data_IF_028474184494
#
_entry.id   IF_028474184494
#
_cell.length_a   1.000
_cell.length_b   1.000
_cell.length_c   1.000
_cell.angle_alpha   90.00
_cell.angle_beta   90.00
_cell.angle_gamma   90.00
#
_symmetry.space_group_name_H-M   'P 1'
#
loop_
_entity.id
_entity.type
_entity.pdbx_description
1 polymer ?
#
# COMPACT_ATOMS: atom_id res chain seq x y z
N UNK A 1 8.40 9.15 17.60
CA UNK A 1 7.66 8.08 17.27
C UNK A 1 6.45 8.53 16.40
N UNK A 2 6.36 8.06 15.34
CA UNK A 2 5.51 8.61 14.35
C UNK A 2 4.33 8.53 14.80
N UNK A 3 3.20 9.22 13.99
CA UNK A 3 1.71 8.86 13.97
C UNK A 3 1.60 7.38 13.33
N UNK A 4 1.98 6.81 12.12
CA UNK A 4 1.69 5.87 11.52
C UNK A 4 2.13 4.70 12.18
N UNK A 5 3.23 4.16 13.17
CA UNK A 5 3.96 3.46 14.62
C UNK A 5 2.47 3.30 15.48
N UNK A 6 2.22 4.48 15.81
CA UNK A 6 1.10 4.55 17.13
C UNK A 6 -0.53 3.88 16.40
N UNK A 7 -0.61 4.22 15.48
CA UNK A 7 -2.07 4.24 14.49
C UNK A 7 -1.93 2.80 13.87
N UNK A 8 -0.80 1.73 13.87
CA UNK A 8 -0.50 0.61 13.90
C UNK A 8 -0.83 0.07 15.08
N UNK A 9 0.24 0.21 15.96
CA UNK A 9 -0.09 -0.04 17.40
C UNK A 9 -1.58 -0.28 18.08
N UNK A 10 -2.25 1.00 18.17
CA UNK A 10 -3.50 1.00 18.63
C UNK A 10 -4.44 0.35 17.76
N UNK A 11 -4.37 0.20 16.20
CA UNK A 11 -5.23 -0.86 15.63
C UNK A 11 -5.12 -2.36 15.90
N UNK A 12 -3.81 -2.79 16.01
CA UNK A 12 -3.57 -4.01 16.38
C UNK A 12 -3.63 -4.27 17.84
N UNK A 13 -3.18 -3.52 18.76
CA UNK A 13 -2.88 -3.79 19.83
C UNK A 13 -1.44 -4.32 20.17
N UNK A 14 -0.38 -4.08 19.41
CA UNK A 14 0.57 -4.96 19.10
C UNK A 14 1.63 -4.21 18.91
N UNK A 15 2.14 -3.84 19.99
CA UNK A 15 3.68 -2.73 19.98
C UNK A 15 4.58 -3.63 19.69
N UNK A 16 4.75 -4.63 18.82
CA UNK A 16 5.98 -5.03 17.66
C UNK A 16 6.04 -4.30 16.75
N UNK A 17 4.80 -3.66 16.00
CA UNK A 17 5.19 -2.69 15.27
C UNK A 17 6.38 -1.46 15.07
N UNK A 18 6.10 -1.11 16.51
CA UNK A 18 7.00 0.03 16.70
C UNK A 18 8.63 -0.41 16.41
N UNK A 19 9.10 -2.16 16.58
CA UNK A 19 10.33 -2.01 16.20
C UNK A 19 10.24 -3.09 14.84
N UNK A 20 9.04 -3.49 14.36
CA UNK A 20 9.46 -3.92 12.82
C UNK A 20 8.85 -3.11 11.80
N UNK A 21 8.11 -2.12 12.26
CA UNK A 21 8.05 -1.25 11.20
C UNK A 21 9.63 -0.31 10.45
N UNK A 22 9.32 -0.50 9.06
CA UNK A 22 10.74 0.19 8.25
C UNK A 22 10.39 1.18 7.46
N UNK A 23 11.10 2.47 7.09
CA UNK A 23 10.71 3.36 6.44
C UNK A 23 11.85 3.51 5.84
N UNK A 24 11.73 3.72 4.01
CA UNK A 24 12.69 4.91 3.66
C UNK A 24 13.18 5.89 3.90
N UNK A 25 13.97 6.35 3.49
CA UNK A 25 14.21 8.09 4.03
C UNK A 25 13.03 8.76 3.71
N UNK A 26 12.76 9.61 4.55
CA UNK A 26 12.32 11.06 4.12
C UNK A 26 10.39 10.49 4.42
N UNK A 27 10.27 8.96 4.13
CA UNK A 27 8.69 8.11 3.86
C UNK A 27 7.75 8.99 3.83
N UNK A 28 7.38 9.65 5.43
CA UNK A 28 6.00 10.21 5.94
C UNK A 28 6.02 11.61 4.98
N UNK A 29 7.25 12.22 4.86
CA UNK A 29 7.33 13.29 4.35
C UNK A 29 6.68 13.30 2.59
N UNK A 30 7.28 12.76 2.46
CA UNK A 30 6.97 12.26 1.14
C UNK A 30 5.93 11.49 0.45
N UNK A 31 5.13 10.95 1.28
CA UNK A 31 3.50 10.22 1.29
C UNK A 31 2.92 11.14 1.63
N UNK A 32 3.37 12.05 2.60
CA UNK A 32 2.17 13.52 2.52
C UNK A 32 2.31 14.33 1.52
N UNK A 33 3.55 14.52 0.99
CA UNK A 33 3.38 15.30 -0.34
C UNK A 33 2.46 14.82 -1.08
N UNK A 34 2.80 13.48 -1.65
CA UNK A 34 2.17 12.86 -2.77
C UNK A 34 0.39 13.10 -2.64
N UNK A 35 0.13 12.89 -1.63
CA UNK A 35 -1.30 13.14 -0.91
C UNK A 35 -1.70 14.82 -1.38
N UNK A 36 -0.98 15.54 -0.98
CA UNK A 36 -0.91 17.10 -1.07
C UNK A 36 -1.55 17.12 -2.52
N UNK A 37 -0.80 16.73 -3.34
CA UNK A 37 -0.65 16.44 -4.86
C UNK A 37 -1.29 15.58 -5.91
N UNK A 38 -2.66 15.18 -4.32
CA UNK A 38 -3.51 14.45 -5.43
C UNK A 38 -3.43 12.88 -6.20
N UNK A 39 -2.21 12.55 -5.35
CA UNK A 39 -2.04 10.94 -5.57
C UNK A 39 -3.27 10.14 -4.95
N UNK A 40 -3.70 8.96 -5.86
CA UNK A 40 -4.32 8.16 -5.63
C UNK A 40 -4.17 6.75 -4.89
N UNK A 41 -4.87 6.24 -4.01
CA UNK A 41 -4.59 5.11 -3.34
C UNK A 41 -5.19 3.86 -4.14
N UNK A 42 -4.37 2.98 -4.07
CA UNK A 42 -4.84 1.65 -4.11
C UNK A 42 -4.35 0.30 -3.54
N UNK A 43 -5.62 0.07 -2.88
CA UNK A 43 -5.24 -1.42 -1.81
C UNK A 43 -5.24 -2.52 -2.82
N UNK A 44 -5.32 -3.85 -1.84
CA UNK A 44 -5.50 -5.04 -2.50
C UNK A 44 -6.30 -5.66 -1.94
N UNK A 45 -7.33 -5.20 -1.14
CA UNK A 45 -8.48 -5.48 -0.61
C UNK A 45 -9.70 -4.60 -0.63
N UNK A 46 -10.64 -4.70 -0.52
CA UNK A 46 -11.99 -4.20 0.13
C UNK A 46 -12.05 -3.78 1.30
N UNK A 47 -11.58 -4.25 2.01
CA UNK A 47 -11.40 -4.41 3.70
C UNK A 47 -10.67 -2.66 4.21
N UNK A 48 -9.31 -3.18 3.16
CA UNK A 48 -8.61 -1.80 3.32
C UNK A 48 -8.68 -0.42 2.52
N UNK A 49 -10.00 -0.90 1.20
CA UNK A 49 -10.03 0.30 0.84
C UNK A 49 -11.84 0.92 1.58
N UNK A 50 -12.36 0.36 2.30
CA UNK A 50 -13.39 0.01 2.91
C UNK A 50 -12.83 1.36 4.20
N UNK A 51 -11.48 0.76 4.69
CA UNK A 51 -11.02 1.93 6.04
C UNK A 51 -10.05 2.73 5.67
N UNK A 52 -10.18 3.15 4.39
CA UNK A 52 -9.49 5.00 4.20
C UNK A 52 -10.32 5.36 4.17
N UNK A 53 -10.12 6.49 4.57
CA UNK A 53 -10.86 8.12 5.02
C UNK A 53 -10.80 9.04 3.57
N UNK A 54 -11.93 8.39 2.88
CA UNK A 54 -11.90 8.74 1.57
C UNK A 54 -13.09 9.83 1.20
N UNK A 55 -13.52 10.61 2.44
CA UNK A 55 -14.17 12.27 2.20
C UNK A 55 -12.48 12.83 3.04
N UNK A 56 -11.83 12.63 3.28
CA UNK A 56 -10.35 13.00 3.95
C UNK A 56 -9.53 13.10 2.79
N UNK A 57 -9.26 12.15 1.93
CA UNK A 57 -8.52 12.15 0.76
C UNK A 57 -8.74 13.00 -0.66
N UNK A 58 -10.47 12.75 -0.46
CA UNK A 58 -10.78 13.61 -1.77
C UNK A 58 -10.33 15.05 -1.57
N UNK A 59 -10.65 15.64 -0.29
CA UNK A 59 -10.11 17.23 0.17
C UNK A 59 -8.88 17.99 -0.90
N UNK A 60 -7.82 16.85 -1.27
CA UNK A 60 -6.54 16.75 -1.53
C UNK A 60 -6.75 16.30 -3.41
N UNK A 61 -8.02 15.83 -3.86
CA UNK A 61 -7.86 15.60 -4.70
C UNK A 61 -8.08 14.19 -5.30
N UNK A 62 -7.17 13.40 -4.28
CA UNK A 62 -7.27 11.50 -4.41
C UNK A 62 -8.54 10.78 -4.64
N UNK A 63 -8.21 9.64 -4.98
CA UNK A 63 -9.17 8.86 -4.79
C UNK A 63 -8.78 7.42 -3.98
N UNK A 64 -9.42 6.43 -3.36
CA UNK A 64 -9.31 5.28 -3.53
C UNK A 64 -9.22 4.28 -4.04
N UNK A 65 -8.79 3.30 -4.56
CA UNK A 65 -9.47 2.09 -5.69
C UNK A 65 -9.33 0.91 -5.21
N UNK A 66 -9.79 -0.28 -5.50
CA UNK A 66 -9.35 -1.69 -5.11
C UNK A 66 -9.89 -2.31 -6.44
N UNK A 67 -9.40 -3.20 -7.37
CA UNK A 67 -10.12 -3.63 -8.38
C UNK A 67 -10.09 -5.23 -8.60
N UNK A 68 -9.97 -5.75 -6.96
CA UNK A 68 -9.64 -7.46 -7.30
C UNK A 68 -10.77 -7.87 -6.78
N UNK A 69 -12.33 -7.22 -7.17
CA UNK A 69 -13.50 -7.39 -6.89
C UNK A 69 -14.45 -7.57 -8.69
N UNK A 70 -13.01 -6.75 -9.11
CA UNK A 70 -13.67 -6.51 -11.26
C UNK A 70 -13.60 -8.19 -12.06
N UNK A 71 -14.80 -7.97 -12.40
CA UNK A 71 -14.98 -9.05 -13.26
C UNK A 71 -13.87 -9.43 -14.34
N UNK A 72 -13.64 -8.42 -15.09
CA UNK A 72 -12.56 -8.28 -15.81
C UNK A 72 -11.54 -8.85 -15.02
N UNK A 73 -10.84 -8.35 -14.26
CA UNK A 73 -9.51 -8.94 -13.43
C UNK A 73 -9.77 -10.10 -12.87
N UNK A 74 -10.70 -10.78 -12.87
CA UNK A 74 -10.68 -12.21 -12.56
C UNK A 74 -10.97 -13.10 -14.07
N UNK A 75 -10.76 -12.77 -14.92
CA UNK A 75 -11.13 -13.21 -15.79
C UNK A 75 -9.60 -13.22 -16.70
N UNK A 76 -9.39 -12.15 -16.43
CA UNK A 76 -7.87 -12.01 -17.57
C UNK A 76 -6.85 -13.09 -16.25
N UNK A 77 -6.71 -12.75 -15.14
CA UNK A 77 -6.24 -13.54 -14.10
C UNK A 77 -6.65 -15.00 -14.18
N UNK A 78 -7.59 -16.09 -14.52
CA UNK A 78 -7.66 -17.08 -14.78
C UNK A 78 -7.36 -17.27 -16.27
N UNK A 79 -7.26 -16.19 -17.42
CA UNK A 79 -6.56 -16.86 -18.83
C UNK A 79 -5.16 -16.79 -18.86
N UNK A 80 -4.54 -16.11 -18.04
CA UNK A 80 -3.04 -16.09 -17.88
C UNK A 80 -2.58 -16.81 -16.74
N UNK A 81 -3.49 -17.18 -15.76
CA UNK A 81 -2.66 -18.63 -14.92
C UNK A 81 -1.98 -17.64 -13.47
N UNK A 82 -2.41 -16.53 -14.08
CA UNK A 82 -1.74 -15.35 -12.27
C UNK A 82 -3.01 -14.76 -11.52
N UNK A 83 -2.11 -14.17 -10.22
CA UNK A 83 -3.43 -13.88 -9.17
C UNK A 83 -4.55 -12.85 -9.58
N UNK A 84 -5.35 -12.42 -9.51
CA UNK A 84 -6.22 -11.15 -9.32
C UNK A 84 -5.31 -10.00 -8.86
N UNK A 85 -4.47 -10.09 -7.20
CA UNK A 85 -4.00 -9.22 -7.15
C UNK A 85 -2.62 -8.69 -8.12
N UNK A 86 -2.09 -9.58 -8.76
CA UNK A 86 -0.91 -8.94 -9.92
C UNK A 86 -1.44 -8.41 -11.48
N UNK A 87 -2.92 -9.08 -11.42
CA UNK A 87 -3.69 -8.06 -12.27
C UNK A 87 -4.17 -6.63 -12.17
N UNK A 88 -4.33 -7.21 -10.63
CA UNK A 88 -5.05 -5.65 -10.15
C UNK A 88 -3.95 -4.45 -9.74
N UNK A 89 -2.70 -4.86 -9.79
CA UNK A 89 -1.39 -3.83 -9.86
C UNK A 89 -0.84 -3.56 -11.21
N UNK A 90 -1.04 -4.30 -12.34
CA UNK A 90 -1.14 -4.01 -13.19
C UNK A 90 -2.20 -3.01 -14.25
N UNK A 91 -3.59 -3.38 -14.00
CA UNK A 91 -4.86 -2.64 -13.96
C UNK A 91 -4.30 -0.81 -13.26
N UNK A 92 -3.98 -0.79 -11.86
CA UNK A 92 -3.56 0.17 -11.19
C UNK A 92 -2.66 0.50 -11.80
N UNK A 93 -1.21 0.39 -12.54
CA UNK A 93 -0.64 1.17 -13.44
C UNK A 93 -0.60 1.86 -14.09
N UNK A 94 -1.86 1.50 -14.68
CA UNK A 94 -2.66 2.23 -15.80
C UNK A 94 -3.30 4.15 -15.47
N UNK A 95 -3.29 3.96 -14.34
CA UNK A 95 -3.78 5.58 -13.78
C UNK A 95 -2.77 6.62 -13.56
N UNK A 96 -3.02 7.38 -14.47
CA UNK A 96 -1.99 8.73 -14.79
C UNK A 96 -1.76 9.49 -14.12
N UNK A 97 -2.00 9.28 -12.43
CA UNK A 97 -1.85 10.31 -11.21
C UNK A 97 -0.88 9.72 -10.79
N UNK A 98 0.00 10.08 -9.70
CA UNK A 98 0.54 9.41 -9.03
C UNK A 98 0.13 8.49 -7.77
N UNK A 99 0.40 6.79 -7.98
CA UNK A 99 -0.27 6.03 -7.05
C UNK A 99 0.46 6.02 -5.95
N UNK A 100 0.00 5.74 -4.62
CA UNK A 100 0.30 5.06 -3.39
C UNK A 100 -0.35 3.86 -3.25
N UNK A 101 0.45 2.52 -3.90
CA UNK A 101 0.13 1.60 -3.20
C UNK A 101 -0.23 0.92 -1.70
N UNK A 102 -1.17 0.52 -1.39
CA UNK A 102 -1.31 0.15 0.43
C UNK A 102 -1.64 -1.74 0.02
N UNK A 103 -0.84 -2.62 0.45
CA UNK A 103 -0.86 -4.13 0.19
C UNK A 103 -1.06 -4.25 1.80
N UNK A 104 -2.06 -4.84 1.90
CA UNK A 104 -2.28 -5.47 3.37
C UNK A 104 -2.36 -6.75 3.33
N UNK A 105 -2.96 -7.53 2.08
CA UNK A 105 -3.28 -8.81 2.49
C UNK A 105 -2.69 -9.84 1.42
N UNK A 106 -2.40 -9.43 -0.05
CA UNK A 106 -1.40 -9.76 -1.19
C UNK A 106 -0.39 -9.72 -1.18
N UNK A 107 0.95 -10.95 -0.84
CA UNK A 107 2.03 -10.57 -1.30
C UNK A 107 2.10 -10.37 -2.63
N UNK A 108 1.46 -11.52 -3.40
CA UNK A 108 1.71 -11.44 -4.61
C UNK A 108 2.01 -10.15 -5.61
N UNK A 109 1.07 -9.47 -4.77
CA UNK A 109 0.62 -7.87 -5.19
C UNK A 109 2.35 -7.20 -4.98
N UNK A 110 2.55 -7.25 -3.92
CA UNK A 110 4.06 -6.67 -4.09
C UNK A 110 5.52 -7.11 -5.05
N UNK A 111 5.26 -8.60 -5.04
CA UNK A 111 5.97 -9.50 -6.06
C UNK A 111 5.83 -8.37 -7.50
N UNK A 112 4.24 -8.46 -8.05
CA UNK A 112 3.60 -7.59 -8.72
C UNK A 112 4.55 -6.16 -9.28
N UNK A 113 4.47 -5.60 -8.31
CA UNK A 113 4.69 -4.34 -8.33
C UNK A 113 6.47 -4.36 -8.45
N UNK A 114 7.43 -5.52 -7.75
CA UNK A 114 8.87 -5.38 -8.14
C UNK A 114 9.15 -6.00 -9.26
N UNK A 115 8.09 -6.78 -10.26
CA UNK A 115 8.46 -7.27 -11.68
C UNK A 115 8.39 -5.95 -12.05
N UNK A 116 7.38 -5.31 -11.97
CA UNK A 116 7.25 -4.17 -12.93
C UNK A 116 8.40 -2.87 -12.56
N UNK A 117 9.17 -2.89 -11.70
CA UNK A 117 9.35 -2.00 -11.37
C UNK A 117 11.10 -2.31 -11.58
N UNK A 118 11.16 -3.89 -11.74
CA UNK A 118 12.35 -4.23 -12.16
C UNK A 118 12.51 -4.45 -13.82
N UNK A 119 11.75 -4.61 -14.45
CA UNK A 119 11.44 -4.05 -15.84
C UNK A 119 11.19 -3.16 -16.43
N UNK A 120 11.41 -2.17 -15.78
CA UNK A 120 11.30 -0.72 -16.08
C UNK A 120 9.96 -0.51 -16.77
N UNK A 121 8.86 -1.12 -16.66
CA UNK A 121 7.49 -1.05 -17.05
C UNK A 121 6.22 0.28 -16.35
N UNK A 122 6.66 0.28 -15.17
CA UNK A 122 6.33 1.00 -13.70
C UNK A 122 6.63 1.11 -12.82
N UNK A 123 6.72 2.63 -12.58
CA UNK A 123 7.07 3.25 -11.17
C UNK A 123 6.52 3.05 -10.39
N UNK A 124 6.21 2.87 -8.75
CA UNK A 124 4.52 3.48 -7.94
C UNK A 124 5.29 4.57 -7.55
N UNK A 125 5.00 5.70 -7.08
CA UNK A 125 4.64 7.01 -6.58
C UNK A 125 5.50 6.45 -5.19
N UNK A 126 4.77 5.49 -4.40
CA UNK A 126 4.89 5.09 -3.03
C UNK A 126 4.27 3.57 -3.12
N UNK A 127 5.01 2.98 -1.86
CA UNK A 127 4.50 1.78 -1.24
C UNK A 127 4.21 1.57 0.16
N UNK A 128 2.90 1.29 0.46
CA UNK A 128 2.56 0.63 2.33
C UNK A 128 2.75 -0.75 1.89
N UNK A 129 3.46 -1.50 2.40
CA UNK A 129 3.79 -3.13 2.41
C UNK A 129 3.93 -3.21 3.51
N UNK A 130 2.33 -3.75 4.01
CA UNK A 130 2.04 -4.41 5.33
C UNK A 130 1.01 -6.02 4.96
N UNK A 131 1.18 -6.36 4.05
CA UNK A 131 0.72 -7.81 3.87
C UNK A 131 0.77 -8.98 5.26
N UNK A 132 -0.65 -9.23 5.76
CA UNK A 132 -0.27 -10.16 6.45
C UNK A 132 -0.28 -11.45 6.04
N UNK A 133 0.74 -13.06 6.60
CA UNK A 133 0.58 -14.12 6.21
C UNK A 133 1.59 -15.01 6.19
N UNK A 134 1.53 -16.62 5.94
CA UNK A 134 2.68 -17.13 6.38
C UNK A 134 3.66 -17.62 5.03
N UNK A 135 2.63 -17.68 3.79
CA UNK A 135 3.61 -17.76 2.45
C UNK A 135 3.91 -16.94 1.36
N UNK A 136 5.28 -16.76 1.25
CA UNK A 136 6.37 -15.52 0.67
C UNK A 136 5.82 -14.23 1.26
N UNK A 137 5.58 -14.29 2.30
CA UNK A 137 5.63 -12.79 3.00
C UNK A 137 6.16 -11.73 3.10
N UNK A 138 7.08 -12.60 3.99
CA UNK A 138 8.48 -12.00 3.99
C UNK A 138 9.52 -11.75 2.39
N UNK A 139 9.99 -12.46 1.88
CA UNK A 139 10.56 -12.32 0.54
C UNK A 139 9.73 -10.99 -0.44
N UNK A 140 8.33 -11.54 0.05
CA UNK A 140 7.63 -10.34 -0.75
C UNK A 140 8.19 -8.82 -0.77
N UNK A 141 8.34 -8.51 0.89
CA UNK A 141 8.81 -7.16 1.75
C UNK A 141 9.70 -7.10 1.51
N UNK A 142 10.69 -8.04 1.63
CA UNK A 142 12.15 -8.23 1.12
C UNK A 142 12.54 -7.67 -0.05
N UNK A 143 11.66 -8.07 -1.27
CA UNK A 143 12.18 -7.69 -2.67
C UNK A 143 11.67 -5.93 -2.57
N UNK A 144 10.79 -5.75 -2.00
CA UNK A 144 10.37 -3.88 -2.21
C UNK A 144 11.67 -3.19 -1.35
N UNK A 145 11.57 -3.50 -0.09
CA UNK A 145 13.04 -3.37 0.20
C UNK A 145 14.65 -2.95 -0.49
N UNK A 146 14.21 -3.94 -1.09
CA UNK A 146 15.95 -3.48 -2.42
C UNK A 146 15.74 -2.56 -3.70
N UNK A 147 14.51 -2.04 -3.36
CA UNK A 147 14.05 -0.86 -4.57
C UNK A 147 14.57 0.66 -4.03
N UNK A 148 14.56 1.25 -5.32
CA UNK A 148 14.88 2.65 -4.77
C UNK A 148 13.25 2.94 -4.64
N UNK A 149 12.01 2.90 -5.23
CA UNK A 149 10.67 3.26 -4.27
C UNK A 149 10.39 3.49 -3.04
N UNK A 150 10.16 5.07 -2.88
CA UNK A 150 9.78 5.17 -1.64
C UNK A 150 8.91 4.37 -0.90
N UNK A 151 8.81 3.92 0.64
CA UNK A 151 8.45 2.96 1.27
C UNK A 151 7.94 3.37 2.37
N UNK A 152 6.84 2.40 3.28
CA UNK A 152 6.68 2.26 4.44
C UNK A 152 6.19 0.44 4.73
N UNK A 153 7.12 -0.22 5.50
CA UNK A 153 6.74 -2.12 5.08
C UNK A 153 7.14 -2.38 6.70
N UNK A 154 5.77 -2.73 6.99
CA UNK A 154 6.52 -4.14 8.06
C UNK A 154 7.00 -5.46 7.99
N UNK A 155 8.14 -5.41 8.96
CA UNK A 155 9.06 -7.00 8.29
C UNK A 155 8.10 -7.81 8.78
N UNK A 156 8.78 -8.83 8.66
CA UNK A 156 8.08 -10.48 9.24
C UNK A 156 6.96 -10.50 8.63
N UNK A 157 6.08 -11.29 9.85
CA UNK A 157 4.98 -11.76 8.97
C UNK A 157 3.60 -11.42 9.24
N UNK A 158 3.68 -10.16 10.54
CA UNK A 158 2.72 -9.39 10.81
C UNK A 158 1.67 -8.31 9.53
N UNK A 159 1.12 -7.71 10.02
CA UNK A 159 0.15 -6.88 9.23
C UNK A 159 -1.16 -7.30 8.73
N UNK A 160 -1.88 -6.09 7.68
CA UNK A 160 -3.17 -6.79 7.69
C UNK A 160 -3.57 -5.73 6.56
N UNK A 161 -5.08 -5.66 6.15
CA UNK A 161 -5.58 -4.67 5.78
C UNK A 161 -6.12 -3.59 6.24
N UNK A 162 -5.93 -3.48 7.53
CA UNK A 162 -6.81 -2.83 9.01
C UNK A 162 -5.26 -1.94 9.08
N UNK A 163 -3.76 -2.81 9.15
CA UNK A 163 -2.88 -1.82 9.18
C UNK A 163 -2.56 -1.27 7.70
N UNK A 164 -3.02 -1.54 6.89
CA UNK A 164 -2.59 -0.61 5.39
C UNK A 164 -3.58 0.43 5.83
N UNK A 165 -4.54 0.54 6.15
CA UNK A 165 -5.48 1.37 5.98
C UNK A 165 -5.15 2.08 7.25
N UNK A 166 -5.16 1.79 8.60
CA UNK A 166 -4.36 2.48 9.66
C UNK A 166 -2.97 3.81 9.38
N UNK A 167 -2.27 3.07 8.48
CA UNK A 167 -1.42 3.94 7.90
C UNK A 167 -1.47 4.93 6.96
N UNK A 168 -2.51 4.58 5.78
CA UNK A 168 -3.00 5.59 4.68
C UNK A 168 -3.98 6.44 5.48
N UNK A 169 -4.75 6.56 6.93
CA UNK A 169 -5.29 7.43 7.26
C UNK A 169 -4.29 8.63 8.53
N UNK A 170 -3.83 7.80 9.14
CA UNK A 170 -2.33 8.50 10.09
C UNK A 170 -1.89 9.62 9.04
N UNK A 171 -1.24 9.30 8.06
CA UNK A 171 -0.84 10.18 6.99
C UNK A 171 -1.82 11.33 6.11
N UNK A 172 -2.88 10.88 6.65
CA UNK A 172 -4.52 11.97 5.74
C UNK A 172 -4.85 12.89 7.18
N UNK A 173 -4.71 12.09 8.61
CA UNK A 173 -4.82 12.76 9.63
C UNK A 173 -3.90 14.17 10.32
N UNK A 174 -2.85 13.72 9.83
CA UNK A 174 -1.29 14.28 10.06
C UNK A 174 -0.93 15.39 8.69
N UNK A 175 -1.92 15.54 8.01
CA UNK A 175 -2.40 16.51 6.98
C UNK A 175 -3.36 17.69 7.51
N UNK A 176 -4.34 17.15 8.15
CA UNK A 176 -5.35 17.49 8.16
C UNK A 176 -4.99 18.12 9.65
N UNK A 177 -3.98 17.96 10.83
CA UNK A 177 -3.96 18.76 12.04
C UNK A 177 -2.97 19.33 11.79
N UNK A 178 -2.31 19.69 10.73
CA UNK A 178 -1.57 20.79 10.22
C UNK A 178 0.30 20.47 10.85
N UNK A 179 0.48 19.18 11.16
CA UNK A 179 1.66 18.66 11.62
C UNK A 179 2.63 18.06 10.28
#
# INVERSE_FOLDING_TARGET
WSSDVCSSDLTSADFDYAKTMTYSAHAVGIAKKLIQNGADIVTDTNMALAGVNKKELAKYGGKAHCFMAEEEVAKIAKERGVTRAAVSMEKAAQIEKPVIFAIGNAPTALIELYEMIKSGKYRPAFIIGVPVGFVNVEAAKDLILKTDVPYIINRGRKGGSNIAAAICNALLYELRDGN
#
